data_IF_689343416775
#
_entry.id   IF_689343416775
#
_cell.length_a   1.000
_cell.length_b   1.000
_cell.length_c   1.000
_cell.angle_alpha   90.00
_cell.angle_beta   90.00
_cell.angle_gamma   90.00
#
_symmetry.space_group_name_H-M   'P 1'
#
loop_
_entity.id
_entity.type
_entity.pdbx_description
1 polymer ?
#
# COMPACT_ATOMS: atom_id res chain seq x y z
N UNK A 1 -4.98 8.35 -14.27
CA UNK A 1 -4.67 6.82 -13.70
C UNK A 1 -5.04 5.76 -12.50
N UNK A 2 -4.96 4.95 -12.10
CA UNK A 2 -5.15 4.86 -10.73
C UNK A 2 -5.12 5.06 -9.70
N UNK A 3 -3.70 4.75 -9.74
CA UNK A 3 -2.56 5.24 -8.80
C UNK A 3 -1.71 6.15 -8.75
N UNK A 4 -1.13 6.76 -7.46
CA UNK A 4 -0.04 7.84 -7.80
C UNK A 4 1.22 7.24 -6.83
N UNK A 5 2.35 7.51 -6.94
CA UNK A 5 3.48 6.66 -6.30
C UNK A 5 4.28 7.70 -5.89
N UNK A 6 4.33 7.73 -4.17
CA UNK A 6 5.03 8.92 -3.77
C UNK A 6 5.73 8.41 -2.60
N UNK A 7 7.75 8.97 -3.03
CA UNK A 7 8.49 8.57 -1.45
C UNK A 7 8.43 9.04 -0.33
N UNK A 8 8.09 8.71 0.34
CA UNK A 8 8.50 9.00 1.80
C UNK A 8 9.24 8.59 2.84
N UNK A 9 9.68 10.01 3.00
CA UNK A 9 11.13 9.44 4.06
C UNK A 9 10.72 8.88 5.93
N UNK A 10 9.79 8.76 6.09
CA UNK A 10 9.20 7.96 7.25
C UNK A 10 7.57 8.39 7.66
N UNK A 11 6.92 6.87 7.66
CA UNK A 11 5.41 6.69 8.37
C UNK A 11 5.50 6.55 9.95
N UNK A 12 6.75 6.73 10.72
CA UNK A 12 6.43 6.68 11.95
C UNK A 12 6.08 4.91 12.78
N UNK A 13 6.61 4.30 11.64
CA UNK A 13 5.94 2.98 11.86
C UNK A 13 7.43 1.51 11.65
N UNK A 14 8.37 2.41 11.94
CA UNK A 14 9.77 1.48 11.96
C UNK A 14 10.00 0.37 12.61
N UNK A 15 9.15 0.02 13.59
CA UNK A 15 9.49 -1.47 14.34
C UNK A 15 8.70 -2.53 13.50
N UNK A 16 7.60 -1.69 12.39
CA UNK A 16 7.22 -2.90 11.70
C UNK A 16 7.17 -2.83 9.95
N UNK A 17 8.70 -2.25 9.58
CA UNK A 17 8.67 -2.06 8.04
C UNK A 17 9.23 -3.99 7.27
N UNK A 18 8.80 -3.53 6.75
CA UNK A 18 8.55 -2.41 5.52
C UNK A 18 7.27 -2.06 5.72
N UNK A 19 6.40 -0.84 5.79
CA UNK A 19 5.88 -0.29 5.67
C UNK A 19 4.94 0.76 4.03
N UNK A 20 3.76 0.63 3.90
CA UNK A 20 3.30 1.60 3.01
C UNK A 20 2.11 2.18 3.66
N UNK A 21 1.75 3.19 3.27
CA UNK A 21 0.50 4.07 3.35
C UNK A 21 -0.10 4.19 2.10
N UNK A 22 -1.79 3.39 2.10
CA UNK A 22 -2.52 3.43 0.71
C UNK A 22 -3.51 4.39 1.58
N UNK A 23 -3.84 5.19 1.13
CA UNK A 23 -4.90 6.24 1.34
C UNK A 23 -4.52 6.71 3.19
N UNK A 24 -5.48 6.65 3.60
CA UNK A 24 -5.10 6.61 5.40
C UNK A 24 -5.31 5.70 6.10
N UNK A 25 -4.62 4.11 5.39
CA UNK A 25 -4.25 2.81 5.44
C UNK A 25 -3.10 2.64 5.54
N UNK A 26 -2.39 1.88 6.82
CA UNK A 26 -1.47 1.27 7.04
C UNK A 26 -1.15 0.05 6.75
N UNK A 27 -0.15 -0.27 5.44
CA UNK A 27 0.21 -1.91 5.48
C UNK A 27 1.52 -2.04 6.14
N UNK A 28 1.81 -2.88 6.99
CA UNK A 28 3.26 -3.34 7.75
C UNK A 28 3.35 -4.67 7.40
N UNK A 29 4.45 -4.57 7.42
CA UNK A 29 5.55 -5.94 8.18
C UNK A 29 5.47 -6.59 6.20
N UNK A 30 5.32 -5.55 5.02
CA UNK A 30 5.19 -6.34 3.55
C UNK A 30 6.10 -7.13 3.02
N UNK A 31 5.49 -8.04 2.50
CA UNK A 31 6.19 -8.74 1.67
C UNK A 31 5.99 -8.55 0.07
N UNK A 32 6.85 -8.43 -0.75
CA UNK A 32 6.74 -8.03 -2.58
C UNK A 32 4.88 -8.89 -2.98
N UNK A 33 4.69 -10.17 -2.30
CA UNK A 33 3.65 -10.64 -2.60
C UNK A 33 2.38 -9.89 -2.02
N UNK A 34 2.76 -9.65 -0.85
CA UNK A 34 1.27 -8.94 -0.66
C UNK A 34 0.57 -7.57 -0.44
N UNK A 35 1.90 -6.81 -1.10
CA UNK A 35 2.04 -5.57 -1.76
C UNK A 35 0.99 -5.59 -3.26
N UNK A 36 1.50 -6.84 -4.06
CA UNK A 36 0.86 -7.00 -5.34
C UNK A 36 -0.05 -7.14 -5.18
N UNK A 37 -1.00 -8.19 -4.10
CA UNK A 37 -2.38 -8.35 -3.52
C UNK A 37 -3.00 -7.37 -3.71
N UNK A 38 -2.41 -6.37 -2.53
CA UNK A 38 -3.26 -5.10 -2.41
C UNK A 38 -3.51 -4.23 -3.61
N UNK A 39 -2.52 -4.11 -4.20
CA UNK A 39 -2.63 -3.18 -5.78
C UNK A 39 -3.84 -3.87 -6.46
N UNK A 40 -3.55 -5.45 -6.47
CA UNK A 40 -4.92 -6.23 -7.33
C UNK A 40 -6.18 -5.76 -6.64
N UNK A 41 -6.19 -5.93 -5.57
CA UNK A 41 -7.28 -5.89 -4.58
C UNK A 41 -8.47 -4.12 -4.91
N UNK A 42 -7.31 -3.50 -4.62
CA UNK A 42 -7.48 -2.00 -5.21
C UNK A 42 -7.87 -1.94 -6.56
N UNK A 43 -7.10 -2.19 -7.48
CA UNK A 43 -7.97 -2.52 -8.84
C UNK A 43 -9.08 -2.77 -8.88
N UNK A 44 -9.56 -3.69 -8.50
CA UNK A 44 -10.76 -4.59 -8.93
C UNK A 44 -11.98 -4.19 -8.18
N UNK A 45 -11.78 -3.19 -6.84
CA UNK A 45 -12.46 -2.51 -6.36
C UNK A 45 -12.71 -0.95 -7.21
N UNK A 46 -12.34 -0.74 -7.94
CA UNK A 46 -12.11 0.24 -8.74
C UNK A 46 -12.60 -0.36 -10.01
N UNK A 47 -13.10 -1.29 -10.65
CA UNK A 47 -13.43 -1.60 -11.60
C UNK A 47 -15.02 -1.79 -11.17
N UNK A 48 -15.17 -2.00 -9.82
CA UNK A 48 -16.47 -2.38 -9.66
C UNK A 48 -17.70 -1.17 -9.09
N UNK A 49 -17.16 -0.06 -9.52
CA UNK A 49 -18.11 1.47 -9.01
C UNK A 49 -17.95 1.71 -10.64
#
# INVERSE_FOLDING_TARGET
>A
GLFTLEQVVCLAACNKAPVAQINLEYYENLTDEEIDQIIAGLRDAAKGR
#
